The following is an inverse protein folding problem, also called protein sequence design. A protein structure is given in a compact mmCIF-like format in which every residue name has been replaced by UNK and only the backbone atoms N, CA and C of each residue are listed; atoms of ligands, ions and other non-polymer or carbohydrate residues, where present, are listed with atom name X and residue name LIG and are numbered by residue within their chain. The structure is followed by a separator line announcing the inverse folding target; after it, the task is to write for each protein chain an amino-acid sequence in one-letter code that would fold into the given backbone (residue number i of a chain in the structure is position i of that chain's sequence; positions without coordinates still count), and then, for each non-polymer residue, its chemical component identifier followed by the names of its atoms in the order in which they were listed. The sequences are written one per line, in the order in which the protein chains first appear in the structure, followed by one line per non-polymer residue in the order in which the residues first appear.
data_IF_942688761924
#
_entry.id   IF_942688761924
#
_cell.length_a   1.000
_cell.length_b   1.000
_cell.length_c   1.000
_cell.angle_alpha   90.00
_cell.angle_beta   90.00
_cell.angle_gamma   90.00
#
_symmetry.space_group_name_H-M   'P 1'
#
loop_
_entity.id
_entity.type
_entity.pdbx_description
1 polymer ?
#
# COMPACT_ATOMS: atom_id res chain seq x y z
N UNK A 1 1.67 -36.85 -8.55
CA UNK A 1 2.08 -36.05 -7.38
C UNK A 1 0.40 -35.48 -6.70
N UNK A 2 -0.44 -36.19 -5.81
CA UNK A 2 -1.35 -35.30 -5.58
C UNK A 2 -0.96 -34.46 -3.99
N UNK A 3 -0.71 -33.16 -4.82
CA UNK A 3 -0.30 -32.09 -3.90
C UNK A 3 -1.94 -32.19 -2.52
N UNK A 4 -1.77 -32.42 -1.63
CA UNK A 4 -2.12 -31.78 -0.66
C UNK A 4 -3.12 -30.36 -0.94
N UNK A 5 -3.77 -29.98 -1.45
CA UNK A 5 -4.53 -28.53 -1.16
C UNK A 5 -3.87 -28.01 0.47
N UNK A 6 -3.63 -27.07 0.66
CA UNK A 6 -2.59 -26.51 1.39
C UNK A 6 -4.15 -25.34 2.34
N UNK A 7 -4.87 -26.37 3.50
CA UNK A 7 -6.73 -25.92 3.96
C UNK A 7 -6.42 -24.46 4.06
N UNK A 8 -5.20 -23.28 3.94
CA UNK A 8 -4.99 -22.31 4.67
C UNK A 8 -3.64 -21.28 4.09
N UNK A 9 -4.10 -21.08 2.66
CA UNK A 9 -3.20 -20.25 1.80
C UNK A 9 -3.34 -19.07 2.38
N UNK A 10 -3.90 -18.22 3.20
CA UNK A 10 -3.69 -16.62 3.67
C UNK A 10 -3.44 -16.51 4.67
N UNK A 11 -2.76 -17.88 5.61
CA UNK A 11 -2.28 -17.94 7.10
C UNK A 11 -1.27 -17.03 6.58
N UNK A 12 -0.92 -15.70 7.44
CA UNK A 12 0.67 -14.96 7.55
C UNK A 12 0.84 -15.19 9.12
N UNK A 13 0.71 -16.08 9.56
CA UNK A 13 1.25 -16.74 11.15
C UNK A 13 2.64 -16.54 10.89
N UNK A 14 3.20 -15.84 12.23
CA UNK A 14 5.01 -16.01 12.34
C UNK A 14 5.86 -14.86 11.28
N UNK A 15 4.55 -13.99 9.96
CA UNK A 15 5.20 -13.05 9.45
C UNK A 15 5.72 -11.34 10.17
N UNK A 16 5.92 -10.78 9.51
CA UNK A 16 6.09 -9.23 9.63
C UNK A 16 6.02 -8.24 8.41
N UNK A 17 5.32 -7.78 8.82
CA UNK A 17 4.24 -6.97 7.70
C UNK A 17 4.81 -5.58 7.95
N UNK A 18 5.60 -4.58 6.93
CA UNK A 18 5.93 -3.12 7.38
C UNK A 18 4.80 -2.41 6.56
N UNK A 19 4.24 -1.37 6.95
CA UNK A 19 2.93 -1.08 6.75
C UNK A 19 3.61 0.70 6.59
N UNK A 20 3.60 1.37 5.23
CA UNK A 20 4.17 2.95 5.71
C UNK A 20 2.81 3.71 5.56
N UNK A 21 2.23 5.04 6.44
CA UNK A 21 1.32 5.66 6.14
C UNK A 21 0.20 5.12 7.04
N UNK A 22 0.89 3.76 8.26
CA UNK A 22 -0.47 3.00 9.14
C UNK A 22 -1.09 3.78 9.96
N UNK A 23 -0.86 4.86 10.22
CA UNK A 23 -1.75 5.86 11.48
C UNK A 23 -3.59 5.99 11.34
N UNK A 24 -3.46 6.13 10.05
CA UNK A 24 -4.72 6.26 9.10
C UNK A 24 -5.53 5.29 7.91
N UNK A 25 -6.44 5.89 8.15
CA UNK A 25 -7.15 5.81 6.64
C UNK A 25 -6.88 3.79 6.04
N UNK A 26 -6.58 4.31 4.95
CA UNK A 26 -6.47 2.54 4.20
C UNK A 26 -4.96 1.95 4.59
N UNK A 27 -4.02 2.76 4.77
CA UNK A 27 -3.18 1.99 6.07
C UNK A 27 -3.21 1.56 7.14
N UNK A 28 -4.34 2.11 7.87
CA UNK A 28 -4.93 1.75 9.12
C UNK A 28 -4.99 0.37 9.08
N UNK A 29 -6.39 0.64 8.06
CA UNK A 29 -7.36 -0.76 7.79
C UNK A 29 -6.20 -1.97 7.15
N UNK A 30 -5.30 -2.02 6.11
CA UNK A 30 -4.20 -2.54 5.98
C UNK A 30 -3.56 -3.76 6.70
N UNK A 31 -3.11 -2.82 7.67
CA UNK A 31 -2.40 -3.01 8.95
C UNK A 31 -3.28 -3.97 9.82
N UNK A 32 -4.60 -3.43 10.44
CA UNK A 32 -5.48 -4.45 11.14
C UNK A 32 -5.50 -5.53 10.58
N UNK A 33 -5.81 -5.84 9.19
CA UNK A 33 -6.30 -6.91 8.50
C UNK A 33 -5.15 -7.67 7.92
N UNK A 34 -3.83 -7.13 7.96
CA UNK A 34 -2.48 -8.08 7.76
C UNK A 34 -2.25 -8.87 9.50
N UNK A 35 -3.03 -8.12 10.35
CA UNK A 35 -2.42 -8.66 12.00
C UNK A 35 -3.33 -9.89 12.12
N UNK A 36 -4.38 -9.15 11.62
CA UNK A 36 -5.92 -10.41 12.14
C UNK A 36 -5.94 -11.89 11.02
N UNK A 37 -5.06 -11.83 9.86
CA UNK A 37 -4.24 -13.48 9.31
C UNK A 37 -3.13 -13.47 9.96
N UNK A 38 -2.30 -13.04 10.93
CA UNK A 38 -1.18 -13.44 11.93
C UNK A 38 -0.06 -12.86 11.56
N UNK A 39 0.06 -11.43 10.71
CA UNK A 39 1.59 -10.73 10.97
C UNK A 39 1.82 -9.83 12.05
N UNK A 40 3.17 -9.79 12.30
CA UNK A 40 3.25 -8.61 13.73
C UNK A 40 3.58 -7.37 12.70
N UNK A 41 3.33 -6.46 13.09
CA UNK A 41 3.32 -5.04 11.98
C UNK A 41 4.21 -4.15 12.49
N UNK A 42 5.14 -3.56 11.45
CA UNK A 42 5.73 -2.32 11.80
C UNK A 42 5.32 -1.05 10.35
N UNK A 43 4.64 -0.32 11.59
CA UNK A 43 3.68 0.45 11.65
C UNK A 43 4.54 1.92 11.25
N UNK A 44 4.78 2.52 9.93
CA UNK A 44 5.73 3.50 9.77
C UNK A 44 4.52 4.66 9.19
N UNK A 45 4.96 5.88 9.72
CA UNK A 45 4.14 7.00 9.99
C UNK A 45 5.00 8.52 10.13
N UNK A 46 4.76 9.59 9.41
CA UNK A 46 5.60 10.64 10.00
C UNK A 46 4.71 11.00 11.24
N UNK A 47 3.55 11.05 11.07
CA UNK A 47 2.98 11.73 12.67
C UNK A 47 2.30 10.24 13.67
N UNK A 48 1.78 10.67 14.85
CA UNK A 48 1.41 9.58 16.04
C UNK A 48 0.63 8.24 15.10
N UNK A 49 0.80 6.87 15.37
CA UNK A 49 -0.17 5.93 14.66
C UNK A 49 -1.18 5.74 15.06
N UNK A 50 -1.73 7.01 16.00
CA UNK A 50 -2.93 6.95 16.25
C UNK A 50 -3.74 5.61 17.13
N UNK A 51 -4.32 4.75 16.36
CA UNK A 51 -5.92 3.97 17.39
C UNK A 51 -5.07 2.18 16.96
N UNK A 52 -4.12 2.49 16.10
CA UNK A 52 -3.75 1.47 14.82
C UNK A 52 -2.98 0.39 16.12
N UNK A 53 -2.22 0.83 16.92
CA UNK A 53 -1.27 0.21 17.67
C UNK A 53 -2.14 -1.26 18.48
N UNK A 54 -3.39 -0.04 18.88
CA UNK A 54 -4.22 -0.73 19.87
C UNK A 54 -5.26 -2.04 19.30
N UNK A 55 -5.83 -1.30 18.07
CA UNK A 55 -6.58 -2.37 16.71
C UNK A 55 -5.58 -4.07 16.30
N UNK A 56 -3.91 -3.43 16.70
CA UNK A 56 -3.21 -4.59 16.25
C UNK A 56 -2.84 -5.57 17.18
N UNK A 57 -2.84 -5.14 18.49
CA UNK A 57 -2.61 -5.93 19.56
C UNK A 57 -4.24 -6.53 19.99
N UNK A 58 -5.24 -6.04 19.44
CA UNK A 58 -6.77 -6.93 19.77
C UNK A 58 -6.64 -8.44 18.91
N UNK A 59 -5.84 -7.95 18.06
CA UNK A 59 -5.52 -8.93 17.18
C UNK A 59 -4.89 -10.68 17.52
N UNK A 60 -4.30 -10.28 18.95
CA UNK A 60 -2.90 -10.65 19.78
C UNK A 60 -2.16 -11.16 18.64
N UNK A 61 -1.75 -9.91 18.01
CA UNK A 61 -0.15 -9.64 17.28
C UNK A 61 0.62 -8.08 18.01
N UNK A 62 1.86 -8.11 17.46
CA UNK A 62 2.61 -7.02 18.24
C UNK A 62 2.88 -5.96 17.41
N UNK A 63 2.75 -4.46 17.56
CA UNK A 63 3.14 -3.57 16.61
C UNK A 63 4.14 -2.95 17.24
N UNK A 64 4.96 -2.37 16.40
CA UNK A 64 6.18 -1.31 16.41
C UNK A 64 5.61 -0.09 15.65
N UNK A 65 5.88 1.09 16.25
CA UNK A 65 5.66 2.53 15.52
C UNK A 65 7.07 2.93 15.13
N UNK A 66 7.50 3.29 13.68
CA UNK A 66 8.74 3.94 13.92
C UNK A 66 8.28 5.35 12.67
N UNK A 67 8.23 6.34 13.67
CA UNK A 67 8.16 7.55 13.21
C UNK A 67 9.54 7.70 11.84
N UNK A 68 8.48 8.13 10.72
CA UNK A 68 9.68 8.18 9.61
C UNK A 68 8.95 9.50 8.71
N UNK A 69 9.71 10.17 8.11
CA UNK A 69 9.32 11.55 6.78
C UNK A 69 9.48 10.76 5.34
N UNK A 70 8.59 10.14 5.20
CA UNK A 70 9.21 9.82 3.22
C UNK A 70 9.35 10.77 2.28
N UNK A 71 9.13 12.26 2.50
CA UNK A 71 9.78 12.71 1.91
C UNK A 71 10.95 12.98 1.43
N UNK A 72 12.08 11.93 2.26
CA UNK A 72 13.12 12.07 1.97
C UNK A 72 13.85 10.18 1.94
N UNK A 73 14.58 9.84 1.67
CA UNK A 73 15.22 8.65 1.60
C UNK A 73 16.20 7.93 2.65
N UNK A 74 16.71 9.36 3.37
CA UNK A 74 16.95 9.66 4.47
C UNK A 74 16.63 8.01 5.57
N UNK A 75 15.35 7.83 5.95
CA UNK A 75 14.62 7.44 6.84
C UNK A 75 14.79 5.99 6.95
N UNK A 76 14.93 5.50 5.46
CA UNK A 76 14.90 4.03 4.77
C UNK A 76 15.43 2.95 5.69
N UNK A 77 16.82 3.47 6.02
CA UNK A 77 17.69 2.32 6.12
C UNK A 77 17.48 1.65 7.65
N UNK A 78 17.00 2.94 8.57
CA UNK A 78 16.34 2.39 9.97
C UNK A 78 15.07 2.27 10.22
N UNK A 79 14.38 2.21 9.05
CA UNK A 79 12.90 1.61 9.31
C UNK A 79 13.47 -0.02 9.18
N UNK A 80 14.07 -0.42 8.17
CA UNK A 80 14.38 -1.78 7.39
C UNK A 80 15.25 -2.24 8.77
N UNK A 81 16.36 -1.89 9.31
CA UNK A 81 16.37 -2.32 11.24
C UNK A 81 15.75 -2.40 11.94
N UNK A 82 14.95 -1.21 12.06
CA UNK A 82 13.76 -1.12 13.52
C UNK A 82 13.35 -2.85 13.44
N UNK A 83 12.63 -2.75 11.88
CA UNK A 83 11.85 -4.14 11.70
C UNK A 83 12.43 -5.84 12.17
N UNK A 84 13.76 -5.49 11.77
CA UNK A 84 14.96 -6.72 12.02
C UNK A 84 15.31 -6.87 13.32
N UNK A 85 15.61 -5.52 13.94
CA UNK A 85 15.84 -5.53 15.46
C UNK A 85 14.42 -5.89 16.13
N UNK A 86 13.41 -5.56 15.74
CA UNK A 86 12.08 -6.13 16.74
C UNK A 86 11.79 -7.05 16.32
N UNK A 87 11.70 -7.65 15.38
CA UNK A 87 10.85 -9.05 15.26
C UNK A 87 11.82 -10.30 14.68
N UNK A 88 12.97 -9.79 13.92
CA UNK A 88 14.26 -10.54 13.45
C UNK A 88 13.89 -10.65 12.07
N UNK A 89 13.17 -10.27 11.80
CA UNK A 89 12.00 -10.59 9.95
C UNK A 89 12.02 -9.64 9.10
N UNK A 90 11.49 -9.63 8.03
CA UNK A 90 10.74 -8.79 7.49
C UNK A 90 10.25 -9.74 6.00
N UNK A 91 8.91 -10.04 6.31
CA UNK A 91 8.19 -10.76 5.10
C UNK A 91 7.20 -9.82 4.01
N UNK A 92 6.89 -8.75 4.58
CA UNK A 92 5.67 -8.16 3.77
C UNK A 92 6.00 -6.39 3.75
N UNK A 93 5.48 -5.83 2.14
CA UNK A 93 6.06 -4.14 2.56
C UNK A 93 4.65 -3.89 1.71
N UNK A 94 4.38 -3.12 2.67
CA UNK A 94 2.75 -2.37 1.89
C UNK A 94 3.48 -0.78 1.88
N UNK A 95 3.96 -0.56 0.42
CA UNK A 95 3.73 1.21 0.04
C UNK A 95 2.88 2.09 0.15
N UNK A 96 1.65 1.93 0.98
CA UNK A 96 0.86 2.94 0.99
C UNK A 96 0.48 4.73 1.24
N UNK A 97 1.90 4.66 1.94
CA UNK A 97 2.24 6.31 2.61
C UNK A 97 1.75 6.95 0.80
N UNK A 98 0.91 7.89 1.28
CA UNK A 98 1.29 9.08 0.21
C UNK A 98 0.65 10.49 -0.10
N UNK A 99 0.75 11.32 -0.51
CA UNK A 99 0.27 12.70 -0.50
C UNK A 99 -0.15 13.30 -1.84
N UNK A 100 -1.46 14.26 -1.80
CA UNK A 100 -2.10 14.90 -3.15
C UNK A 100 -1.79 15.90 -3.12
N UNK A 101 -1.38 16.74 -4.07
CA UNK A 101 -1.61 17.86 -4.18
C UNK A 101 -2.36 18.55 -5.33
N UNK A 102 -3.22 19.58 -5.26
CA UNK A 102 -4.75 19.54 -6.13
C UNK A 102 -4.24 21.44 -6.75
N UNK A 103 -4.29 21.70 -7.71
CA UNK A 103 -3.83 22.58 -8.47
C UNK A 103 -4.15 22.71 -10.62
N UNK A 104 -4.69 23.92 -10.99
CA UNK A 104 -4.51 23.54 -12.41
C UNK A 104 -3.24 23.41 -12.93
N UNK A 105 -3.23 22.43 -13.87
CA UNK A 105 -2.12 22.03 -14.89
C UNK A 105 -1.08 23.46 -15.13
N UNK A 106 -1.40 24.26 -15.31
CA UNK A 106 -1.23 25.76 -15.96
C UNK A 106 -0.91 26.45 -14.74
N UNK A 107 -0.98 26.03 -13.41
CA UNK A 107 -0.43 26.86 -12.31
C UNK A 107 0.43 25.72 -11.06
N UNK A 108 0.04 24.87 -11.25
CA UNK A 108 1.14 24.05 -11.14
C UNK A 108 2.16 23.95 -10.71
N UNK A 109 3.11 24.28 -9.27
CA UNK A 109 4.15 24.50 -8.73
C UNK A 109 5.16 23.11 -8.87
N UNK A 110 6.73 23.79 -9.13
CA UNK A 110 7.52 22.45 -8.83
C UNK A 110 7.88 22.07 -7.52
N UNK A 111 7.31 22.84 -6.33
CA UNK A 111 7.32 22.02 -5.05
C UNK A 111 6.56 21.34 -4.75
N UNK A 112 5.33 21.79 -5.40
CA UNK A 112 3.86 20.77 -5.17
C UNK A 112 3.91 19.53 -6.14
N UNK A 113 4.79 19.27 -7.24
CA UNK A 113 5.40 18.31 -8.02
C UNK A 113 6.65 17.43 -7.19
N UNK A 114 7.40 17.85 -6.61
CA UNK A 114 8.74 17.78 -6.00
C UNK A 114 7.92 17.01 -4.61
N UNK A 115 7.47 17.06 -3.88
CA UNK A 115 6.41 16.87 -2.57
C UNK A 115 5.60 15.66 -3.08
N UNK A 116 4.88 15.50 -3.67
CA UNK A 116 4.17 14.51 -4.32
C UNK A 116 5.30 13.28 -4.90
N UNK A 117 6.32 13.52 -5.64
CA UNK A 117 7.47 12.80 -6.37
C UNK A 117 8.01 12.05 -5.45
N UNK A 118 8.30 12.44 -4.22
CA UNK A 118 9.17 12.06 -3.37
C UNK A 118 8.63 10.81 -2.75
N UNK A 119 7.63 11.60 -2.18
CA UNK A 119 6.58 10.38 -1.22
C UNK A 119 6.02 9.60 -1.79
N UNK A 120 5.12 9.64 -3.09
CA UNK A 120 4.51 8.63 -4.06
C UNK A 120 5.31 7.80 -4.73
N UNK A 121 6.51 7.93 -4.98
CA UNK A 121 7.17 7.54 -6.17
C UNK A 121 8.69 7.26 -5.76
N UNK A 122 9.47 8.04 -5.15
CA UNK A 122 10.86 7.69 -4.78
C UNK A 122 11.11 7.54 -3.86
N UNK A 123 10.14 7.15 -2.51
CA UNK A 123 10.05 6.41 -1.42
C UNK A 123 10.12 5.18 -1.41
N UNK A 124 8.60 4.78 -2.47
CA UNK A 124 8.25 3.54 -3.00
C UNK A 124 9.03 3.02 -3.78
N UNK A 125 10.29 3.16 -4.33
CA UNK A 125 11.16 2.68 -5.14
C UNK A 125 12.59 1.93 -3.69
N UNK A 126 12.88 3.12 -3.60
CA UNK A 126 13.87 2.91 -2.69
C UNK A 126 13.63 2.33 -0.85
N UNK A 127 12.51 2.52 -0.46
CA UNK A 127 12.09 1.43 0.64
C UNK A 127 11.77 0.00 -0.01
N UNK A 128 11.07 -0.32 -1.26
CA UNK A 128 11.35 -1.43 -1.44
C UNK A 128 12.69 -1.86 -2.10
N UNK A 129 13.43 -1.86 -2.29
CA UNK A 129 15.09 -1.43 -2.83
C UNK A 129 15.77 -2.33 -1.50
N UNK A 130 15.59 -1.89 -0.92
CA UNK A 130 16.18 -2.11 0.94
C UNK A 130 15.45 -3.08 1.57
N UNK A 131 14.32 -3.15 1.77
CA UNK A 131 13.37 -4.56 2.10
C UNK A 131 13.66 -5.79 0.76
N UNK A 132 14.31 -5.69 -0.39
CA UNK A 132 14.29 -6.35 -1.04
C UNK A 132 15.85 -6.98 -0.84
N UNK A 133 16.66 -6.13 -0.77
CA UNK A 133 18.01 -6.29 -0.48
C UNK A 133 17.55 -7.39 1.14
N UNK A 134 17.08 -6.99 2.01
CA UNK A 134 16.57 -7.79 3.36
C UNK A 134 15.90 -9.33 3.01
N UNK A 135 15.46 -9.41 2.34
CA UNK A 135 14.68 -10.59 1.54
C UNK A 135 15.79 -11.80 1.12
N UNK A 136 16.36 -10.79 0.33
CA UNK A 136 17.63 -11.96 -0.07
C UNK A 136 18.28 -11.90 0.81
N UNK A 137 18.87 -10.94 1.32
CA UNK A 137 19.75 -11.79 2.97
C UNK A 137 18.97 -12.60 3.82
N UNK A 138 17.37 -12.79 3.99
CA UNK A 138 16.84 -14.12 4.79
C UNK A 138 16.77 -14.94 3.98
N UNK A 139 16.78 -15.30 2.39
CA UNK A 139 16.79 -16.20 1.31
C UNK A 139 15.37 -16.72 1.64
N UNK A 140 14.53 -16.14 2.04
CA UNK A 140 13.50 -16.79 1.86
C UNK A 140 11.91 -16.04 0.91
N UNK A 141 12.63 -14.83 0.22
CA UNK A 141 11.86 -14.47 -0.09
C UNK A 141 10.56 -13.11 0.47
N UNK A 142 10.11 -12.76 -0.37
CA UNK A 142 8.70 -11.86 0.40
C UNK A 142 8.04 -11.16 -0.37
N UNK A 143 6.92 -10.49 -0.61
CA UNK A 143 5.73 -9.88 -0.32
C UNK A 143 5.68 -8.00 -0.99
N UNK A 144 6.05 -7.19 -1.92
CA UNK A 144 5.57 -6.24 -1.82
C UNK A 144 4.28 -5.92 -2.50
N UNK A 145 3.89 -5.07 -1.97
CA UNK A 145 2.39 -4.36 -2.24
C UNK A 145 2.10 -3.06 -2.20
N UNK A 146 2.58 -2.67 -3.50
CA UNK A 146 2.59 -1.33 -3.58
C UNK A 146 0.71 -0.62 -3.89
N UNK A 147 0.43 0.51 -3.47
CA UNK A 147 -0.86 1.29 -3.19
C UNK A 147 -0.61 2.58 -4.42
N UNK A 148 -1.12 2.17 -5.46
CA UNK A 148 -1.67 2.23 -7.02
C UNK A 148 -2.82 3.45 -7.06
N UNK A 149 -3.30 3.60 -8.20
CA UNK A 149 -5.02 4.38 -7.89
C UNK A 149 -5.42 3.69 -9.04
N UNK A 150 -6.89 3.96 -9.27
CA UNK A 150 -7.59 4.42 -10.50
C UNK A 150 -6.72 5.04 -11.61
N UNK A 151 -6.17 6.02 -11.46
CA UNK A 151 -5.41 7.41 -11.86
C UNK A 151 -4.16 6.98 -12.16
N UNK A 152 -3.19 5.64 -12.27
CA UNK A 152 -2.67 5.09 -12.56
C UNK A 152 -2.89 4.60 -14.39
N UNK A 153 -4.55 4.26 -14.13
CA UNK A 153 -4.96 3.61 -15.45
C UNK A 153 -5.67 4.80 -16.74
N UNK A 154 -6.24 6.11 -15.92
CA UNK A 154 -6.56 7.23 -16.30
C UNK A 154 -6.42 8.42 -15.91
N UNK A 155 -6.67 9.37 -16.40
CA UNK A 155 -6.29 10.91 -16.17
C UNK A 155 -7.27 11.66 -14.80
N UNK A 156 -7.08 12.13 -14.14
CA UNK A 156 -7.52 13.21 -13.20
C UNK A 156 -7.52 14.54 -13.55
N UNK A 157 -8.17 15.40 -12.96
CA UNK A 157 -8.32 16.74 -12.82
C UNK A 157 -7.71 17.54 -11.69
N UNK A 158 -6.55 18.78 -12.26
CA UNK A 158 -6.01 19.20 -10.68
C UNK A 158 -4.94 18.25 -10.32
N UNK A 159 -4.68 17.50 -10.65
CA UNK A 159 -3.82 16.27 -9.74
C UNK A 159 -2.63 15.72 -10.39
N UNK A 160 -1.91 16.68 -11.17
CA UNK A 160 -0.78 16.67 -11.81
C UNK A 160 0.53 15.45 -11.70
N UNK A 161 1.10 16.11 -10.41
CA UNK A 161 2.25 15.04 -9.71
C UNK A 161 1.12 13.46 -9.18
N UNK A 162 0.10 13.70 -8.65
CA UNK A 162 -0.68 12.18 -8.54
C UNK A 162 -0.84 11.55 -9.02
N UNK A 163 -1.21 11.72 -10.06
CA UNK A 163 -1.49 10.65 -11.13
C UNK A 163 0.06 10.65 -12.34
N UNK A 164 0.73 11.31 -12.13
CA UNK A 164 2.52 10.70 -12.97
C UNK A 164 2.73 10.01 -11.80
N UNK A 165 3.05 10.07 -10.29
CA UNK A 165 3.49 9.26 -9.61
C UNK A 165 2.86 8.09 -9.14
N UNK A 166 1.46 7.85 -9.43
CA UNK A 166 0.56 6.69 -9.31
C UNK A 166 1.02 5.98 -10.94
N UNK A 167 0.97 6.51 -11.68
CA UNK A 167 1.11 5.68 -13.14
C UNK A 167 2.47 4.97 -12.66
N UNK A 168 3.61 6.34 -12.10
CA UNK A 168 4.59 5.54 -12.00
C UNK A 168 5.28 4.30 -11.08
N UNK A 169 4.26 4.09 -9.99
CA UNK A 169 4.13 2.99 -9.17
C UNK A 169 3.79 1.82 -10.25
N UNK A 170 2.81 2.31 -10.88
CA UNK A 170 2.28 0.77 -11.65
C UNK A 170 3.85 0.44 -12.84
N UNK A 171 4.43 1.37 -13.05
CA UNK A 171 5.63 0.74 -14.05
C UNK A 171 6.29 0.32 -13.10
N UNK A 172 7.08 0.64 -11.98
CA UNK A 172 8.01 -0.07 -10.96
C UNK A 172 7.26 -1.61 -10.43
N UNK A 173 6.43 -1.63 -10.35
CA UNK A 173 5.63 -2.35 -9.67
C UNK A 173 6.31 -3.74 -10.90
N UNK A 174 5.83 -3.40 -12.41
CA UNK A 174 6.05 -4.73 -13.31
C UNK A 174 7.38 -4.32 -13.20
N UNK A 175 8.71 -3.57 -13.12
CA UNK A 175 10.13 -3.64 -13.66
C UNK A 175 10.58 -4.57 -12.45
N UNK A 176 9.97 -3.97 -11.00
CA UNK A 176 10.45 -5.31 -9.77
C UNK A 176 10.12 -6.21 -10.01
N UNK A 177 9.20 -6.15 -10.29
CA UNK A 177 8.27 -7.97 -10.46
C UNK A 177 9.62 -8.71 -11.69
N UNK A 178 9.79 -8.31 -12.61
CA UNK A 178 10.49 -8.87 -13.50
C UNK A 178 11.97 -9.12 -12.89
N UNK A 179 12.53 -8.18 -12.26
CA UNK A 179 13.81 -8.45 -11.62
C UNK A 179 14.10 -9.23 -10.54
N UNK A 180 12.77 -9.09 -9.83
CA UNK A 180 12.95 -9.66 -8.25
C UNK A 180 12.39 -11.52 -8.14
N UNK A 181 11.36 -11.39 -9.42
CA UNK A 181 10.60 -13.19 -9.09
C UNK A 181 11.53 -14.41 -8.80
N UNK A 182 12.79 -14.06 -9.83
CA UNK A 182 14.33 -15.00 -9.44
C UNK A 182 14.51 -15.33 -7.72
N UNK A 183 13.99 -14.01 -6.72
CA UNK A 183 15.03 -14.33 -6.00
C UNK A 183 13.57 -14.37 -4.61
N UNK A 184 12.42 -15.26 -5.56
CA UNK A 184 10.95 -15.46 -4.81
C UNK A 184 10.31 -14.21 -3.82
N UNK A 185 10.54 -13.19 -4.78
CA UNK A 185 9.75 -11.72 -4.56
C UNK A 185 8.92 -11.49 -4.91
N UNK A 186 7.78 -11.52 -4.41
CA UNK A 186 6.63 -10.87 -5.33
C UNK A 186 6.50 -9.27 -5.64
N UNK A 187 6.12 -8.68 -6.17
CA UNK A 187 5.77 -7.21 -6.38
C UNK A 187 4.57 -7.18 -7.10
N UNK A 188 3.53 -6.88 -6.36
CA UNK A 188 2.17 -6.58 -6.79
C UNK A 188 1.35 -5.35 -6.69
N UNK A 189 0.42 -4.70 -6.88
CA UNK A 189 -0.49 -3.61 -6.31
C UNK A 189 -2.05 -3.55 -6.30
N UNK A 190 -2.31 -2.82 -5.37
CA UNK A 190 -3.34 -2.75 -5.19
C UNK A 190 -4.07 -1.44 -5.87
N UNK A 191 -4.86 -0.98 -6.82
CA UNK A 191 -5.53 -0.03 -7.33
C UNK A 191 -6.86 -0.07 -6.67
N UNK A 192 -7.25 1.29 -4.98
CA UNK A 192 -7.78 1.76 -4.49
C UNK A 192 -8.62 2.62 -5.51
N UNK A 193 -10.56 2.47 -5.66
CA UNK A 193 -11.17 3.36 -6.10
C UNK A 193 -11.36 4.86 -5.38
N UNK A 194 -12.96 5.33 -5.62
CA UNK A 194 -13.30 6.46 -4.35
C UNK A 194 -13.40 5.63 -3.36
N UNK A 195 -13.15 5.75 -2.13
CA UNK A 195 -12.73 5.74 -0.64
C UNK A 195 -13.10 6.54 0.12
N UNK A 196 -14.02 6.11 1.16
CA UNK A 196 -14.15 6.81 2.53
C UNK A 196 -13.11 7.17 3.17
N UNK A 197 -12.17 7.90 2.93
CA UNK A 197 -10.99 8.61 3.75
C UNK A 197 -11.05 9.81 4.29
N UNK A 198 -10.23 10.58 5.13
CA UNK A 198 -10.49 12.26 5.40
C UNK A 198 -9.54 12.49 4.14
N UNK A 199 -9.08 12.00 3.44
CA UNK A 199 -8.62 12.56 1.65
C UNK A 199 -9.80 12.97 0.55
N UNK A 200 -10.36 12.27 1.47
CA UNK A 200 -12.10 12.37 -0.03
C UNK A 200 -12.87 13.21 0.91
N UNK A 201 -13.08 13.74 2.30
CA UNK A 201 -13.82 14.07 2.94
C UNK A 201 -14.45 15.18 2.49
N UNK A 202 -13.47 16.34 1.81
CA UNK A 202 -14.48 17.44 0.90
C UNK A 202 -15.55 17.07 -0.38
N UNK A 203 -14.85 15.73 -1.14
CA UNK A 203 -15.55 15.25 -2.06
C UNK A 203 -16.80 14.84 -1.73
N UNK A 204 -17.07 14.16 -0.44
CA UNK A 204 -18.09 13.57 0.33
C UNK A 204 -19.22 14.47 0.79
N UNK A 205 -18.47 15.28 1.31
CA UNK A 205 -19.34 17.16 1.54
C UNK A 205 -19.57 17.39 0.52
N UNK A 206 -19.63 17.50 -0.15
CA UNK A 206 -19.91 18.30 -1.47
C UNK A 206 -21.52 17.59 -2.51
N UNK A 207 -22.27 17.63 -1.79
CA UNK A 207 -23.28 16.83 -2.43
C UNK A 207 -23.52 16.88 -4.08
N UNK A 208 -23.33 17.61 -4.91
CA UNK A 208 -22.98 17.25 -6.28
C UNK A 208 -22.32 16.37 -6.50
N UNK A 209 -20.79 16.87 -6.31
CA UNK A 209 -19.53 15.63 -6.34
C UNK A 209 -19.62 14.27 -5.80
N UNK A 210 -20.75 14.28 -4.57
CA UNK A 210 -20.27 13.00 -4.24
C UNK A 210 -21.55 12.05 -5.43
N UNK A 211 -22.59 12.77 -5.27
CA UNK A 211 -23.97 12.12 -6.50
C UNK A 211 -23.06 12.06 -7.68
N UNK A 212 -22.28 12.47 -8.39
CA UNK A 212 -22.01 12.29 -9.24
C UNK A 212 -20.90 11.28 -9.65
N UNK A 213 -20.31 11.08 -8.71
CA UNK A 213 -19.53 10.17 -8.12
C UNK A 213 -19.86 8.82 -7.85
N UNK A 214 -20.79 8.79 -7.05
CA UNK A 214 -21.67 7.66 -6.78
C UNK A 214 -22.70 7.09 -8.10
N UNK A 215 -22.98 7.73 -8.65
CA UNK A 215 -23.71 7.59 -10.02
C UNK A 215 -22.67 6.95 -11.20
N UNK A 216 -21.73 7.20 -11.12
CA UNK A 216 -20.58 6.38 -11.64
C UNK A 216 -20.04 5.15 -11.42
N UNK A 217 -20.60 4.86 -10.00
CA UNK A 217 -19.57 3.90 -9.15
C UNK A 217 -20.54 2.11 -9.58
N UNK A 218 -20.65 1.06 -10.62
CA UNK A 218 -21.49 0.19 -10.11
C UNK A 218 -21.75 0.09 -8.83
N UNK A 219 -21.02 -0.76 -8.08
CA UNK A 219 -21.42 -0.85 -6.63
C UNK A 219 -22.17 0.32 -6.11
N UNK A 220 -22.66 1.75 -6.41
CA UNK A 220 -23.32 2.41 -5.63
C UNK A 220 -23.17 2.79 -4.58
N UNK A 221 -21.81 2.81 -4.03
CA UNK A 221 -20.80 3.08 -2.91
C UNK A 221 -19.56 3.58 -2.75
N UNK A 222 -19.16 4.55 -2.00
CA UNK A 222 -17.83 4.29 -1.69
C UNK A 222 -17.36 3.04 -1.18
N UNK A 223 -15.98 2.65 -1.13
CA UNK A 223 -15.51 1.65 -0.49
C UNK A 223 -14.86 2.44 0.62
N UNK A 224 -14.26 1.14 1.60
CA UNK A 224 -14.24 1.58 2.88
C UNK A 224 -12.55 1.02 3.28
N UNK A 225 -11.96 1.06 4.09
CA UNK A 225 -10.50 0.48 4.34
C UNK A 225 -10.97 -0.53 4.89
N UNK A 226 -11.87 -1.35 5.12
CA UNK A 226 -12.10 -2.85 5.18
C UNK A 226 -12.48 -4.16 3.36
N UNK A 227 -12.51 -2.92 2.59
CA UNK A 227 -12.60 -3.29 1.31
C UNK A 227 -11.02 -3.85 1.05
N UNK A 228 -10.47 -3.13 1.24
CA UNK A 228 -8.55 -3.71 1.01
C UNK A 228 -8.44 -4.97 1.92
N UNK A 229 -8.92 -5.38 2.84
CA UNK A 229 -8.23 -6.51 3.82
C UNK A 229 -8.36 -7.82 3.22
N UNK A 230 -9.43 -8.46 2.14
CA UNK A 230 -9.17 -9.31 1.82
C UNK A 230 -7.90 -9.42 0.45
N UNK A 231 -8.07 -7.91 -0.45
CA UNK A 231 -6.78 -7.63 -1.11
C UNK A 231 -5.27 -8.07 -0.75
N UNK A 232 -5.25 -7.24 -0.04
CA UNK A 232 -3.75 -6.98 0.75
C UNK A 232 -3.45 -8.32 1.49
N UNK A 233 -4.69 -9.43 2.11
CA UNK A 233 -4.01 -10.67 2.86
C UNK A 233 -3.84 -11.69 1.29
N UNK A 234 -4.49 -11.30 0.54
CA UNK A 234 -4.06 -12.27 -0.45
C UNK A 234 -3.01 -12.02 -1.18
N UNK A 235 -2.45 -10.79 -1.24
CA UNK A 235 -1.28 -10.80 -2.00
C UNK A 235 -0.03 -10.64 -1.46
N UNK A 236 -0.50 -10.42 0.34
CA UNK A 236 0.87 -10.62 0.85
C UNK A 236 1.03 -12.07 1.48
N UNK A 237 -0.17 -13.05 1.01
CA UNK A 237 -0.32 -14.52 1.47
C UNK A 237 0.47 -15.87 0.12
N UNK A 238 0.61 -16.80 0.53
CA UNK A 238 0.75 -17.75 -0.52
C UNK A 238 -0.35 -18.30 -1.48
N UNK A 239 -1.30 -17.45 -1.29
CA UNK A 239 -2.38 -17.53 -2.09
C UNK A 239 -1.92 -16.93 -3.72
N UNK A 240 -0.69 -15.95 -3.61
CA UNK A 240 -0.86 -14.86 -4.72
C UNK A 240 0.91 -15.54 -5.19
N UNK A 241 1.29 -16.73 -4.71
CA UNK A 241 2.56 -17.02 -5.28
C UNK A 241 2.90 -16.83 -6.59
N UNK A 242 1.88 -17.36 -7.50
CA UNK A 242 2.39 -17.25 -9.00
C UNK A 242 1.64 -15.61 -9.48
N UNK A 243 1.26 -14.58 -8.50
CA UNK A 243 1.25 -13.39 -9.26
C UNK A 243 2.17 -12.59 -8.79
N UNK A 244 2.51 -11.81 -9.80
CA UNK A 244 3.38 -11.05 -9.91
C UNK A 244 3.53 -9.86 -10.92
N UNK A 245 3.55 -8.87 -10.80
CA UNK A 245 3.40 -7.50 -11.61
C UNK A 245 1.88 -7.21 -11.77
N UNK A 246 1.37 -7.50 -10.80
CA UNK A 246 -0.31 -7.50 -11.28
C UNK A 246 -0.92 -5.99 -10.58
N UNK A 247 -1.55 -5.64 -10.95
CA UNK A 247 -2.45 -4.21 -9.93
C UNK A 247 -3.81 -4.85 -9.82
N UNK A 248 -4.21 -4.95 -8.84
CA UNK A 248 -6.04 -5.22 -8.44
C UNK A 248 -6.61 -4.34 -8.32
N UNK A 249 -7.46 -4.23 -8.84
CA UNK A 249 -8.48 -2.97 -8.85
C UNK A 249 -9.50 -3.26 -7.83
N UNK A 250 -9.63 -2.21 -7.18
CA UNK A 250 -10.24 -2.60 -5.63
C UNK A 250 -11.42 -1.10 -6.07
N UNK A 251 -12.37 -1.01 -6.43
CA UNK A 251 -12.67 0.44 -7.21
C UNK A 251 -14.45 0.14 -7.49
N UNK A 252 -15.35 -1.09 -6.90
CA UNK A 252 -16.65 -0.87 -7.45
C UNK A 252 -16.93 -1.16 -8.84
N UNK A 253 -16.36 -1.60 -9.40
CA UNK A 253 -16.43 -1.78 -10.61
C UNK A 253 -16.18 -0.46 -11.48
N UNK A 254 -15.90 0.84 -11.21
CA UNK A 254 -15.34 2.29 -11.48
C UNK A 254 -14.64 2.05 -13.35
N UNK A 255 -13.55 1.12 -12.84
CA UNK A 255 -12.68 0.95 -14.38
C UNK A 255 -13.27 -0.02 -15.33
N UNK A 256 -14.17 -1.18 -14.68
CA UNK A 256 -15.33 -1.39 -15.73
C UNK A 256 -15.71 -1.02 -16.69
N UNK A 257 -15.82 -0.03 -16.74
CA UNK A 257 -16.98 1.21 -17.91
C UNK A 257 -16.67 2.66 -17.61
#
# INVERSE_FOLDING_TARGET
MTGAYAVNTFDLGGKVAIVTGSNTGLGAGMAVALAAAGCDIVGVSRADAGDTPGRVEATGRRFADVRADLASTAPIDDIVRAAVETFGRIDVLVNNAGIIRREDALAFTEDDWDAVMDVNLKSVFFLSQAVARQFVKQQCGGKIINVASMLSFQGGIRVASYTASKSGVLGLTRLLANEWAPHGINVNAIAPGYMATANTAALRGDVQRNDEILARIPAARWGTPDDLAGPVVFLASTASDYVHGHTLAVDGGWLAR
#
